data_IF_102126743450
#
_entry.id   IF_102126743450
#
_cell.length_a   1.000
_cell.length_b   1.000
_cell.length_c   1.000
_cell.angle_alpha   90.00
_cell.angle_beta   90.00
_cell.angle_gamma   90.00
#
_symmetry.space_group_name_H-M   'P 1'
#
loop_
_entity.id
_entity.type
_entity.pdbx_description
1 polymer ?
#
# COMPACT_ATOMS: atom_id res chain seq x y z
N UNK A 1 -19.85 -21.60 -9.62
CA UNK A 1 -20.28 -20.09 -9.36
C UNK A 1 -19.40 -19.64 -8.29
N UNK A 2 -18.70 -19.08 -8.58
CA UNK A 2 -18.62 -18.04 -7.75
C UNK A 2 -19.10 -17.89 -6.41
N UNK A 3 -18.87 -18.09 -4.98
CA UNK A 3 -19.66 -17.45 -4.04
C UNK A 3 -19.78 -16.48 -3.93
N UNK A 4 -20.81 -15.50 -3.54
CA UNK A 4 -21.79 -14.07 -3.67
C UNK A 4 -22.08 -13.93 -1.93
N UNK A 5 -21.12 -12.86 -1.86
CA UNK A 5 -22.26 -11.80 -0.91
C UNK A 5 -23.37 -10.84 -1.05
N UNK A 6 -24.10 -10.43 -0.30
CA UNK A 6 -25.21 -9.59 -0.49
C UNK A 6 -24.53 -8.68 0.44
N UNK A 7 -24.56 -7.30 0.27
CA UNK A 7 -24.12 -6.39 1.31
C UNK A 7 -24.79 -4.85 0.70
N UNK A 8 -25.03 -4.22 2.24
CA UNK A 8 -26.15 -3.49 1.88
C UNK A 8 -25.44 -2.11 2.49
N UNK A 9 -25.24 -0.95 1.54
CA UNK A 9 -23.99 0.04 2.24
C UNK A 9 -25.02 1.27 2.42
N UNK A 10 -24.59 2.49 2.88
CA UNK A 10 -25.36 4.04 3.12
C UNK A 10 -25.72 4.23 1.11
N UNK A 11 -26.80 4.83 1.78
CA UNK A 11 -27.67 5.36 0.03
C UNK A 11 -26.47 5.86 -1.10
N UNK A 12 -26.80 5.55 -2.25
CA UNK A 12 -25.62 6.21 -3.42
C UNK A 12 -24.44 5.47 -3.12
N UNK A 13 -23.96 4.97 -2.41
CA UNK A 13 -22.69 4.30 -2.24
C UNK A 13 -22.15 3.24 -3.82
N UNK A 14 -20.78 3.21 -3.72
CA UNK A 14 -20.51 2.83 -5.57
C UNK A 14 -19.78 2.02 -4.81
N UNK A 15 -19.56 0.58 -4.91
CA UNK A 15 -17.99 0.24 -4.94
C UNK A 15 -17.74 -0.59 -5.94
N UNK A 16 -16.25 -0.24 -6.03
CA UNK A 16 -15.63 -0.69 -7.12
C UNK A 16 -13.99 -1.96 -6.52
N UNK A 17 -14.03 -2.74 -7.59
CA UNK A 17 -12.71 -3.52 -6.53
C UNK A 17 -11.40 -2.73 -6.85
N UNK A 18 -10.42 -3.06 -5.72
CA UNK A 18 -9.05 -2.40 -5.35
C UNK A 18 -8.45 -3.24 -6.48
N UNK A 19 -7.40 -2.85 -7.44
CA UNK A 19 -6.66 -3.23 -8.45
C UNK A 19 -5.25 -2.68 -7.85
N UNK A 20 -4.14 -3.46 -8.21
CA UNK A 20 -2.46 -3.17 -8.56
C UNK A 20 -2.79 -2.50 -9.64
N UNK A 21 -2.26 -1.38 -10.23
CA UNK A 21 -1.99 -0.99 -11.10
C UNK A 21 -0.62 -0.27 -11.06
N UNK A 22 0.39 -1.00 -12.17
CA UNK A 22 1.65 -0.69 -12.51
C UNK A 22 1.78 -0.16 -13.22
N UNK A 23 2.22 1.60 -12.88
CA UNK A 23 2.48 2.12 -13.69
C UNK A 23 2.05 3.04 -14.68
N UNK A 24 2.32 4.10 -14.91
CA UNK A 24 2.42 4.98 -16.40
C UNK A 24 3.72 5.33 -17.40
N UNK A 25 3.59 6.34 -18.21
CA UNK A 25 4.81 6.96 -19.01
C UNK A 25 5.58 7.35 -18.08
N UNK A 26 4.69 7.93 -17.12
CA UNK A 26 5.37 8.98 -16.26
C UNK A 26 5.40 8.83 -14.81
N UNK A 27 5.07 7.36 -14.38
CA UNK A 27 5.29 7.07 -12.50
C UNK A 27 5.70 5.57 -13.00
N UNK A 28 6.45 5.27 -12.41
CA UNK A 28 7.10 3.83 -12.48
C UNK A 28 6.75 2.93 -11.21
N UNK A 29 6.16 3.12 -9.82
CA UNK A 29 5.35 2.94 -8.79
C UNK A 29 4.34 2.01 -9.38
N UNK A 30 4.31 1.07 -8.57
CA UNK A 30 2.48 0.30 -8.40
C UNK A 30 2.13 1.12 -7.49
N UNK A 31 0.46 1.08 -7.76
CA UNK A 31 -0.32 1.46 -6.64
C UNK A 31 -1.21 1.04 -6.91
N UNK A 32 -1.99 1.07 -5.44
CA UNK A 32 -3.98 0.50 -5.39
C UNK A 32 -4.87 1.85 -5.96
N UNK A 33 -5.60 1.13 -6.78
CA UNK A 33 -6.58 2.24 -7.52
C UNK A 33 -8.05 1.77 -7.30
N UNK A 34 -8.39 2.31 -7.33
CA UNK A 34 -10.01 1.89 -7.25
C UNK A 34 -10.42 1.91 -8.86
N UNK A 35 -10.77 0.23 -9.23
CA UNK A 35 -11.04 -0.39 -10.59
C UNK A 35 -12.41 0.57 -11.27
N UNK A 36 -12.10 0.59 -12.26
CA UNK A 36 -12.80 1.19 -13.64
C UNK A 36 -14.14 1.17 -13.55
N UNK A 37 -14.62 -0.25 -13.62
CA UNK A 37 -15.75 -0.65 -13.65
C UNK A 37 -16.74 -0.82 -11.78
N UNK A 38 -17.30 0.03 -11.19
CA UNK A 38 -18.12 -0.33 -10.78
C UNK A 38 -18.89 -1.69 -10.35
N UNK A 39 -18.92 -2.28 -9.29
CA UNK A 39 -20.06 -3.16 -9.71
C UNK A 39 -21.48 -3.13 -9.27
N UNK A 40 -22.30 -4.20 -10.12
CA UNK A 40 -24.26 -3.21 -9.81
C UNK A 40 -24.15 -3.11 -8.76
N UNK A 41 -25.44 -1.81 -8.42
CA UNK A 41 -25.80 -1.57 -7.34
C UNK A 41 -27.90 -1.53 -7.63
N UNK A 42 -28.42 -2.33 -6.53
CA UNK A 42 -29.68 -2.26 -6.93
C UNK A 42 -30.05 -1.55 -5.36
N UNK A 43 -31.71 -1.10 -5.22
CA UNK A 43 -32.09 -0.62 -4.05
C UNK A 43 -32.74 -1.59 -2.72
N UNK A 44 -31.98 -1.39 -1.80
CA UNK A 44 -32.30 -2.33 -0.72
C UNK A 44 -33.90 -0.69 0.18
N UNK A 45 -34.80 -1.36 0.10
CA UNK A 45 -35.55 -0.85 0.42
C UNK A 45 -36.08 -1.01 2.17
N UNK A 46 -35.86 0.06 2.84
CA UNK A 46 -35.80 0.16 4.77
C UNK A 46 -37.36 -0.25 5.23
N UNK A 47 -38.85 0.45 4.28
CA UNK A 47 -39.83 0.32 4.68
C UNK A 47 -40.68 0.07 3.32
N UNK A 48 -42.00 -0.46 3.92
CA UNK A 48 -42.77 -1.34 2.93
C UNK A 48 -43.35 -0.52 1.42
N UNK A 49 -43.34 1.00 1.79
CA UNK A 49 -43.49 2.10 1.07
C UNK A 49 -42.38 2.53 -0.02
N UNK A 50 -41.45 1.61 0.25
CA UNK A 50 -40.40 1.70 -0.86
C UNK A 50 -39.74 3.31 -1.04
N UNK A 51 -40.08 4.10 -0.02
CA UNK A 51 -39.57 5.45 0.11
C UNK A 51 -38.11 6.10 0.56
N UNK A 52 -37.77 4.91 1.91
CA UNK A 52 -36.28 5.13 2.32
C UNK A 52 -35.41 3.66 1.51
N UNK A 53 -34.31 4.26 1.12
CA UNK A 53 -33.43 2.96 0.56
C UNK A 53 -31.93 3.00 1.02
N UNK A 54 -31.46 1.97 0.84
CA UNK A 54 -30.11 1.76 0.90
C UNK A 54 -29.61 1.29 -0.35
N UNK A 55 -27.91 1.11 -0.68
CA UNK A 55 -27.79 0.69 -1.59
C UNK A 55 -27.08 -0.92 -1.63
N UNK A 56 -27.71 -1.71 -2.41
CA UNK A 56 -27.41 -3.32 -1.96
C UNK A 56 -26.85 -3.66 -3.12
N UNK A 57 -25.92 -4.52 -3.28
CA UNK A 57 -24.74 -4.88 -4.23
C UNK A 57 -24.63 -6.38 -3.61
N UNK A 58 -24.43 -7.57 -5.32
CA UNK A 58 -24.04 -8.96 -5.00
C UNK A 58 -22.33 -8.40 -5.51
N UNK A 59 -21.87 -9.21 -4.37
CA UNK A 59 -19.67 -9.26 -4.43
C UNK A 59 -19.54 -10.39 -4.19
N UNK A 60 -18.25 -10.99 -5.24
CA UNK A 60 -17.75 -11.66 -5.05
C UNK A 60 -17.10 -11.88 -3.95
N UNK A 61 -17.06 -12.84 -3.53
CA UNK A 61 -16.00 -13.50 -1.94
C UNK A 61 -14.80 -13.44 -1.91
N UNK A 62 -14.24 -13.21 -1.55
CA UNK A 62 -12.24 -12.57 -1.55
C UNK A 62 -12.33 -11.86 -2.47
N UNK A 63 -12.67 -10.54 -2.91
CA UNK A 63 -12.36 -9.72 -3.99
C UNK A 63 -12.33 -8.48 -2.67
N UNK A 64 -11.41 -7.54 -2.87
CA UNK A 64 -10.77 -6.41 -2.41
C UNK A 64 -12.08 -5.10 -3.08
N UNK A 65 -12.69 -4.38 -2.45
CA UNK A 65 -13.40 -3.78 -2.57
C UNK A 65 -13.19 -2.01 -2.40
N UNK A 66 -13.71 -0.91 -2.54
CA UNK A 66 -13.50 0.02 -2.26
C UNK A 66 -14.29 1.14 -2.21
N UNK A 67 -15.04 1.62 -1.46
CA UNK A 67 -16.18 2.96 -1.78
C UNK A 67 -15.14 4.23 -2.54
N UNK A 68 -14.25 4.36 -2.25
CA UNK A 68 -13.23 5.29 -3.10
C UNK A 68 -13.36 5.76 -4.56
N UNK A 69 -13.39 6.90 -5.07
CA UNK A 69 -13.36 7.32 -6.53
C UNK A 69 -11.68 7.00 -7.27
N UNK A 70 -10.61 7.19 -6.07
CA UNK A 70 -9.35 7.10 -6.92
C UNK A 70 -8.46 6.07 -6.12
N UNK A 71 -8.03 6.35 -5.10
CA UNK A 71 -7.16 6.17 -4.64
C UNK A 71 -8.14 5.82 -2.76
N UNK A 72 -7.76 4.04 -3.05
CA UNK A 72 -8.17 3.42 -1.46
C UNK A 72 -7.57 3.82 -0.35
N UNK A 73 -8.69 4.22 0.36
CA UNK A 73 -7.94 5.07 1.97
C UNK A 73 -8.16 3.30 2.78
N UNK A 74 -7.99 3.48 4.45
CA UNK A 74 -8.21 2.73 5.13
C UNK A 74 -9.59 2.49 5.56
N UNK A 75 -10.17 3.72 5.49
CA UNK A 75 -11.58 4.18 5.86
C UNK A 75 -12.62 3.59 5.01
N UNK A 76 -12.25 3.12 3.85
CA UNK A 76 -13.06 2.83 2.42
C UNK A 76 -13.00 1.83 1.64
N UNK A 77 -12.07 0.88 2.74
CA UNK A 77 -10.85 -0.46 1.64
C UNK A 77 -11.44 -1.48 2.75
N UNK A 78 -12.16 -2.51 1.84
CA UNK A 78 -13.14 -3.82 2.31
C UNK A 78 -12.41 -4.95 1.90
N UNK A 79 -12.68 -5.91 2.54
CA UNK A 79 -12.62 -7.61 1.56
C UNK A 79 -14.11 -7.95 2.21
N UNK A 80 -14.11 -8.90 0.82
CA UNK A 80 -15.50 -9.52 0.84
C UNK A 80 -15.09 -10.50 1.39
N UNK A 81 -16.00 -11.09 2.81
CA UNK A 81 -16.40 -12.11 3.09
C UNK A 81 -17.75 -12.71 3.01
N UNK A 82 -18.18 -14.13 3.39
CA UNK A 82 -19.39 -14.51 3.35
C UNK A 82 -20.45 -14.08 4.39
N UNK A 83 -19.70 -13.12 5.14
CA UNK A 83 -20.57 -12.85 6.57
C UNK A 83 -20.84 -11.07 6.06
N UNK A 84 -20.16 -10.53 5.08
CA UNK A 84 -20.28 -9.23 4.56
C UNK A 84 -19.06 -8.54 4.46
N UNK A 85 -19.01 -7.37 4.45
CA UNK A 85 -18.00 -6.79 4.45
C UNK A 85 -16.56 -6.43 5.76
N UNK A 86 -15.52 -6.83 5.54
CA UNK A 86 -14.74 -6.74 6.50
C UNK A 86 -13.63 -5.38 6.45
N UNK A 87 -13.38 -4.59 7.04
CA UNK A 87 -12.52 -3.46 6.51
C UNK A 87 -11.34 -3.79 6.69
N UNK A 88 -10.29 -3.26 5.81
CA UNK A 88 -9.09 -3.89 5.63
C UNK A 88 -8.41 -2.44 5.38
N UNK A 89 -6.76 -2.77 6.19
CA UNK A 89 -6.15 -1.22 5.61
C UNK A 89 -5.05 -1.24 4.59
N UNK A 90 -5.00 -0.43 4.10
CA UNK A 90 -4.48 -0.17 2.63
C UNK A 90 -3.22 -0.97 2.04
N UNK A 91 -2.53 -1.68 3.59
CA UNK A 91 -1.37 -2.67 3.59
C UNK A 91 -1.84 -3.55 3.43
N UNK A 92 -2.75 -3.99 4.53
CA UNK A 92 -3.80 -5.69 4.23
C UNK A 92 -3.94 -6.00 2.74
N UNK A 93 -5.10 -4.69 2.17
CA UNK A 93 -5.13 -5.07 0.98
C UNK A 93 -4.15 -5.17 -0.08
N UNK A 94 -3.20 -4.50 -0.25
CA UNK A 94 -1.94 -4.89 -1.10
C UNK A 94 -1.23 -5.87 -0.65
N UNK A 95 -1.14 -6.64 0.24
CA UNK A 95 -0.11 -7.71 0.75
C UNK A 95 -1.33 -8.91 0.35
N UNK A 96 -2.28 -8.55 0.58
CA UNK A 96 -3.43 -9.56 -0.71
C UNK A 96 -3.91 -9.73 -2.01
N UNK A 97 -3.66 -8.73 -2.59
CA UNK A 97 -3.57 -8.37 -3.82
C UNK A 97 -2.27 -8.59 -4.60
N UNK A 98 -1.21 -8.70 -4.07
CA UNK A 98 0.61 -8.52 -4.52
C UNK A 98 0.91 -9.68 -3.52
N UNK A 99 0.65 -11.05 -3.13
CA UNK A 99 1.41 -11.51 -1.89
C UNK A 99 2.86 -11.91 -2.12
N UNK A 100 3.58 -11.87 -3.65
CA UNK A 100 4.94 -12.05 -4.04
C UNK A 100 5.63 -11.06 -3.15
N UNK A 101 4.84 -10.12 -3.22
CA UNK A 101 6.31 -8.46 -2.44
C UNK A 101 5.77 -8.78 -0.56
N UNK A 102 4.71 -9.08 -0.33
CA UNK A 102 4.45 -8.60 1.09
C UNK A 102 4.97 -8.96 2.41
N UNK A 103 5.89 -10.09 2.02
CA UNK A 103 7.27 -10.26 3.01
C UNK A 103 8.27 -8.84 2.92
N UNK A 104 8.21 -9.07 1.71
CA UNK A 104 9.59 -7.14 1.72
C UNK A 104 8.40 -6.12 2.15
N UNK A 105 7.21 -5.85 2.19
CA UNK A 105 6.63 -4.78 2.79
C UNK A 105 6.74 -5.11 4.19
N UNK A 106 6.58 -6.23 4.77
CA UNK A 106 6.21 -6.84 6.07
C UNK A 106 7.68 -6.50 6.95
N UNK A 107 8.85 -6.74 6.54
CA UNK A 107 10.13 -6.29 6.40
C UNK A 107 10.78 -4.44 6.57
N UNK A 108 10.24 -4.09 5.97
CA UNK A 108 9.82 -2.25 5.60
C UNK A 108 9.43 -1.80 6.78
N UNK A 109 7.84 -2.05 7.04
CA UNK A 109 6.84 -2.08 8.15
C UNK A 109 7.91 -1.91 9.66
N UNK A 110 8.33 -3.17 9.68
CA UNK A 110 9.07 -3.22 11.08
C UNK A 110 9.61 -3.02 10.80
N UNK A 111 10.73 -2.58 9.73
CA UNK A 111 11.99 -1.53 10.04
C UNK A 111 11.79 -0.02 10.28
N UNK A 112 10.29 0.67 9.52
CA UNK A 112 10.02 1.98 9.92
C UNK A 112 9.16 2.11 11.34
N UNK A 113 8.76 1.03 11.76
CA UNK A 113 8.24 1.04 13.21
C UNK A 113 9.50 1.02 14.13
N UNK A 114 10.56 1.09 13.92
CA UNK A 114 11.75 0.43 14.85
C UNK A 114 12.61 1.78 14.62
N UNK A 115 12.54 2.78 13.25
CA UNK A 115 13.22 4.17 13.58
C UNK A 115 12.06 5.55 13.81
N UNK A 116 11.08 5.03 13.96
CA UNK A 116 9.85 5.95 14.32
C UNK A 116 10.28 5.20 16.24
N UNK A 117 10.17 4.44 16.80
CA UNK A 117 10.73 4.55 18.17
C UNK A 117 12.11 4.79 18.60
N UNK A 118 13.20 5.09 17.69
CA UNK A 118 13.72 5.45 17.73
C UNK A 118 13.92 7.27 17.47
N UNK A 119 13.01 7.90 17.06
CA UNK A 119 12.46 9.44 16.68
C UNK A 119 13.69 9.60 15.96
N UNK A 120 14.18 8.30 14.88
CA UNK A 120 14.67 9.43 13.43
C UNK A 120 13.75 9.95 12.35
N UNK A 121 14.55 11.40 12.41
CA UNK A 121 13.97 11.97 11.30
C UNK A 121 13.63 11.30 9.67
N UNK A 122 11.86 11.44 9.37
CA UNK A 122 11.76 10.85 8.53
C UNK A 122 12.25 11.30 6.99
N UNK A 123 13.08 12.43 7.13
CA UNK A 123 13.90 13.13 5.79
C UNK A 123 15.48 12.15 5.47
N UNK A 124 15.48 10.95 6.11
CA UNK A 124 17.10 10.39 5.65
C UNK A 124 16.30 9.75 4.49
N UNK A 125 16.75 10.34 3.21
CA UNK A 125 16.66 9.63 1.93
C UNK A 125 16.74 8.11 1.56
N UNK A 126 15.46 7.42 1.15
CA UNK A 126 15.66 6.38 0.79
C UNK A 126 16.43 6.04 -0.72
N UNK A 127 17.20 5.44 -0.72
CA UNK A 127 17.60 4.92 -2.46
C UNK A 127 17.22 3.11 -2.32
N UNK A 128 16.60 2.92 -3.80
CA UNK A 128 16.68 1.65 -3.90
C UNK A 128 17.68 1.22 -5.33
N UNK A 129 18.28 0.49 -4.80
CA UNK A 129 19.29 0.25 -6.19
C UNK A 129 20.11 -0.69 -6.04
N UNK A 130 21.14 -1.65 -6.93
CA UNK A 130 21.80 -2.54 -6.47
C UNK A 130 23.04 -1.49 -5.82
N UNK A 131 23.40 -1.70 -5.17
CA UNK A 131 25.17 -0.68 -4.81
C UNK A 131 26.42 -1.93 -4.21
N UNK A 132 27.32 -1.42 -5.29
CA UNK A 132 28.89 -1.97 -4.62
C UNK A 132 28.83 -0.86 -2.79
N UNK A 133 28.47 -1.30 -2.32
CA UNK A 133 29.70 -0.80 -1.11
C UNK A 133 30.64 -0.91 -0.13
N UNK A 134 31.43 0.24 0.10
CA UNK A 134 32.82 -0.57 0.36
C UNK A 134 32.90 -0.02 1.64
N UNK A 135 32.98 -0.96 2.81
CA UNK A 135 32.74 -0.37 3.70
C UNK A 135 31.79 0.55 4.44
N UNK A 136 30.74 0.01 3.66
CA UNK A 136 29.35 0.89 4.43
C UNK A 136 29.44 2.08 3.82
N UNK A 137 30.14 2.39 2.73
CA UNK A 137 30.04 4.36 1.96
C UNK A 137 29.79 3.86 0.52
N UNK A 138 28.32 4.43 0.21
CA UNK A 138 28.22 4.71 -0.82
C UNK A 138 28.66 6.27 -1.50
N UNK A 139 29.94 6.29 -2.72
CA UNK A 139 30.16 7.40 -3.20
C UNK A 139 29.55 7.75 -4.65
N UNK A 140 28.87 9.00 -4.96
CA UNK A 140 28.08 9.62 -5.85
C UNK A 140 28.94 10.82 -6.41
N UNK A 141 29.85 10.86 -7.21
CA UNK A 141 30.52 11.47 -7.98
C UNK A 141 31.06 12.59 -7.22
N UNK A 142 30.81 13.06 -6.49
CA UNK A 142 31.16 14.61 -5.82
C UNK A 142 30.85 14.56 -4.35
N UNK A 143 30.21 13.79 -3.73
CA UNK A 143 29.19 13.47 -2.85
C UNK A 143 29.46 11.91 -2.16
N UNK A 144 29.68 11.56 -0.86
CA UNK A 144 29.97 10.36 -0.12
C UNK A 144 28.70 10.55 1.09
N UNK A 145 28.65 9.38 1.38
CA UNK A 145 27.08 9.00 1.82
C UNK A 145 27.15 7.87 2.91
N UNK A 146 27.14 7.23 4.11
CA UNK A 146 26.95 6.41 4.74
C UNK A 146 25.98 5.36 5.10
N UNK A 147 26.13 4.20 4.87
CA UNK A 147 24.52 3.44 4.55
C UNK A 147 24.39 3.10 6.38
N UNK A 148 23.78 3.29 7.04
CA UNK A 148 23.58 2.85 8.19
C UNK A 148 22.89 1.55 8.42
N UNK A 149 22.02 1.28 7.50
CA UNK A 149 21.46 -0.32 7.62
C UNK A 149 21.21 -0.37 5.82
N UNK A 150 21.86 -2.35 5.89
CA UNK A 150 20.99 -2.97 4.24
C UNK A 150 20.83 -3.61 4.53
N UNK A 151 19.25 -3.91 3.51
CA UNK A 151 18.86 -4.99 2.98
C UNK A 151 19.28 -5.86 1.53
N UNK A 152 19.32 -6.67 1.07
CA UNK A 152 19.37 -6.77 -0.68
C UNK A 152 19.02 -5.78 -1.56
N UNK A 153 17.77 -5.14 -1.14
CA UNK A 153 17.38 -3.83 -1.79
C UNK A 153 17.06 -2.48 -1.39
N UNK A 154 17.64 -2.42 -0.43
CA UNK A 154 17.59 -0.76 0.18
C UNK A 154 19.00 -0.58 0.85
N UNK A 155 19.32 0.76 1.18
CA UNK A 155 20.30 1.63 1.92
C UNK A 155 19.65 2.59 2.45
N UNK A 156 19.78 2.80 3.47
CA UNK A 156 19.47 4.10 4.44
C UNK A 156 20.80 4.86 4.58
N UNK A 157 20.87 5.96 3.86
CA UNK A 157 22.24 6.84 3.50
C UNK A 157 22.05 8.53 4.82
N UNK A 158 22.70 8.78 5.45
CA UNK A 158 23.24 9.76 5.96
C UNK A 158 24.34 10.17 4.94
N UNK A 159 24.57 11.73 5.00
CA UNK A 159 25.86 12.12 4.87
C UNK A 159 26.73 11.49 5.93
N UNK A 160 28.09 11.27 5.18
CA UNK A 160 29.32 10.87 5.59
C UNK A 160 29.75 12.13 6.34
N UNK A 161 29.97 11.67 7.65
CA UNK A 161 31.42 12.58 8.29
C UNK A 161 32.83 12.53 7.45
N UNK A 162 33.67 13.61 7.76
CA UNK A 162 35.14 13.78 7.40
C UNK A 162 35.96 12.43 8.24
N UNK A 163 35.53 11.99 9.30
CA UNK A 163 36.10 10.68 9.91
C UNK A 163 35.97 9.39 9.26
N UNK A 164 34.80 9.52 8.48
CA UNK A 164 34.10 8.26 7.77
C UNK A 164 34.78 8.21 6.34
N UNK A 165 34.80 9.38 6.18
CA UNK A 165 35.65 9.15 4.70
C UNK A 165 37.23 9.34 4.56
N UNK A 166 37.70 9.50 5.74
CA UNK A 166 39.59 9.51 5.83
C UNK A 166 39.77 7.79 5.63
N UNK A 167 38.85 7.09 6.59
CA UNK A 167 38.94 5.44 7.10
C UNK A 167 38.70 4.76 5.57
N UNK A 168 38.69 5.81 4.30
CA UNK A 168 38.46 4.48 2.79
C UNK A 168 39.42 4.96 2.08
N UNK A 169 40.22 5.48 2.74
CA UNK A 169 41.80 5.98 2.83
C UNK A 169 43.18 5.00 2.86
N UNK A 170 42.64 3.70 2.88
CA UNK A 170 43.61 2.71 3.75
C UNK A 170 43.06 1.42 2.83
#
# INVERSE_FOLDING_TARGET
MAETATVVMRAGAILRPVLVWSGTRTRLEDRLVAGFAAYPKRPHYLDAARTTWRSEHDLPVGVIVTTGRSIPWDDDTYLVTADGLQPLTREQAWDMLDPAGAEDRAAQRAHDAAADAAGLPATLTRFVGAHSLQNGVHRTVTSAYFAERCTARQAFMRRATWAEVAGLAG
#
